data_IF_608200789096
#
_entry.id   IF_608200789096
#
_cell.length_a   1.000
_cell.length_b   1.000
_cell.length_c   1.000
_cell.angle_alpha   90.00
_cell.angle_beta   90.00
_cell.angle_gamma   90.00
#
_symmetry.space_group_name_H-M   'P 1'
#
loop_
_entity.id
_entity.type
_entity.pdbx_description
1 polymer ?
#
# COMPACT_ATOMS: atom_id res chain seq x y z
N UNK A 1 3.77 24.41 -13.11
CA UNK A 1 4.08 24.79 -11.66
C UNK A 1 3.12 24.33 -10.12
N UNK A 2 2.34 23.73 -11.32
CA UNK A 2 1.51 22.44 -10.28
C UNK A 2 1.85 21.59 -9.66
N UNK A 3 3.12 20.59 -10.40
CA UNK A 3 4.12 19.71 -10.34
C UNK A 3 5.21 19.43 -9.63
N UNK A 4 5.19 20.91 -9.17
CA UNK A 4 6.23 21.13 -8.50
C UNK A 4 5.56 20.82 -6.70
N UNK A 5 4.38 20.66 -6.50
CA UNK A 5 3.81 20.89 -5.43
C UNK A 5 3.58 19.49 -4.94
N UNK A 6 3.24 18.54 -6.05
CA UNK A 6 3.56 16.79 -5.80
C UNK A 6 4.74 16.44 -5.09
N UNK A 7 5.57 17.48 -5.46
CA UNK A 7 7.45 16.78 -4.64
C UNK A 7 7.38 16.91 -3.16
N UNK A 8 6.56 17.46 -2.23
CA UNK A 8 6.79 17.54 -0.86
C UNK A 8 5.12 16.81 -0.49
N UNK A 9 4.85 15.60 -1.04
CA UNK A 9 3.98 14.89 -0.14
C UNK A 9 4.99 14.26 1.02
N UNK A 10 4.82 15.44 1.86
CA UNK A 10 5.56 15.00 3.12
C UNK A 10 4.89 13.32 3.49
N UNK A 11 5.37 12.67 3.62
CA UNK A 11 4.85 11.20 4.73
C UNK A 11 3.56 11.81 5.81
N UNK A 12 2.46 10.53 5.98
CA UNK A 12 2.09 10.64 7.52
C UNK A 12 3.11 10.32 8.61
N UNK A 13 3.35 10.97 9.67
CA UNK A 13 4.16 10.71 10.77
C UNK A 13 4.56 9.77 11.08
N UNK A 14 3.72 8.74 10.82
CA UNK A 14 3.76 7.50 11.60
C UNK A 14 4.37 6.05 10.37
N UNK A 15 4.27 6.73 8.83
CA UNK A 15 4.76 5.92 7.91
C UNK A 15 6.42 5.27 8.10
N UNK A 16 7.04 6.25 8.16
CA UNK A 16 8.35 5.74 8.11
C UNK A 16 9.14 4.69 9.42
N UNK A 17 8.23 5.09 10.51
CA UNK A 17 8.48 3.70 11.78
C UNK A 17 7.47 2.71 11.57
N UNK A 18 6.45 3.01 11.03
CA UNK A 18 5.68 1.58 10.65
C UNK A 18 6.38 0.86 9.79
N UNK A 19 7.32 1.32 8.36
CA UNK A 19 7.79 0.73 7.83
C UNK A 19 8.96 -0.14 8.44
N UNK A 20 9.60 0.55 8.98
CA UNK A 20 11.19 0.37 9.80
C UNK A 20 10.39 -0.69 10.58
N UNK A 21 9.81 -0.50 11.46
CA UNK A 21 8.82 -2.08 11.93
C UNK A 21 8.91 -2.59 11.43
N UNK A 22 7.98 -3.10 10.45
CA UNK A 22 7.39 -4.54 9.09
C UNK A 22 8.81 -4.97 8.74
N UNK A 23 9.56 -3.84 8.54
CA UNK A 23 11.05 -4.58 8.07
C UNK A 23 12.08 -5.37 8.89
N UNK A 24 12.35 -4.72 10.41
CA UNK A 24 13.03 -5.26 11.70
C UNK A 24 12.44 -6.86 11.76
N UNK A 25 11.16 -6.60 11.89
CA UNK A 25 10.21 -8.32 11.64
C UNK A 25 9.88 -8.91 10.69
N UNK A 26 10.92 -8.58 9.73
CA UNK A 26 11.12 -9.93 8.38
C UNK A 26 10.36 -9.39 7.48
N UNK A 27 9.41 -8.66 7.37
CA UNK A 27 8.21 -8.37 6.12
C UNK A 27 8.62 -7.41 5.40
N UNK A 28 8.25 -8.24 3.82
CA UNK A 28 8.49 -7.73 2.60
C UNK A 28 7.88 -6.85 2.48
N UNK A 29 8.10 -5.32 2.49
CA UNK A 29 7.19 -4.06 2.14
C UNK A 29 7.64 -3.80 0.72
N UNK A 30 6.47 -3.45 0.19
CA UNK A 30 6.09 -3.28 -1.45
C UNK A 30 5.28 -1.63 -1.51
N UNK A 31 5.91 -0.77 -2.30
CA UNK A 31 3.96 0.03 -2.95
C UNK A 31 3.46 -0.87 -4.05
N UNK A 32 2.48 -0.26 -4.58
CA UNK A 32 1.83 -1.06 -5.81
C UNK A 32 0.69 0.69 -6.25
N UNK A 33 0.99 1.35 -7.07
CA UNK A 33 0.75 2.38 -7.62
C UNK A 33 0.10 2.73 -8.97
N UNK A 34 -0.57 3.95 -9.45
CA UNK A 34 -1.20 4.23 -10.58
C UNK A 34 0.13 4.83 -10.69
N UNK A 35 0.76 5.61 -10.43
CA UNK A 35 1.45 6.56 -10.94
C UNK A 35 2.96 5.83 -11.84
N UNK A 36 3.71 7.05 -12.83
CA UNK A 36 4.45 6.64 -13.26
C UNK A 36 6.03 6.15 -12.71
N UNK A 37 6.59 5.21 -13.08
CA UNK A 37 8.07 4.34 -12.09
C UNK A 37 9.08 5.86 -11.90
N UNK A 38 9.11 6.41 -12.70
CA UNK A 38 10.03 7.23 -12.40
C UNK A 38 9.52 8.58 -11.29
N UNK A 39 7.94 8.74 -11.32
CA UNK A 39 7.38 9.43 -10.43
C UNK A 39 7.53 9.03 -8.89
N UNK A 40 7.25 7.77 -9.00
CA UNK A 40 7.11 6.62 -7.50
C UNK A 40 8.63 6.57 -7.18
N UNK A 41 9.40 6.55 -8.20
CA UNK A 41 10.92 6.41 -7.54
C UNK A 41 11.27 7.96 -6.65
N UNK A 42 11.09 8.44 -7.62
CA UNK A 42 11.59 10.37 -6.91
C UNK A 42 10.48 10.38 -5.90
N UNK A 43 9.06 10.06 -6.27
CA UNK A 43 8.23 10.35 -4.64
C UNK A 43 8.96 9.41 -3.29
N UNK A 44 9.06 8.02 -3.57
CA UNK A 44 10.00 7.29 -2.63
C UNK A 44 11.02 7.85 -1.85
N UNK A 45 12.50 8.25 -2.31
CA UNK A 45 13.21 8.73 -2.83
C UNK A 45 13.62 10.29 -1.91
N UNK A 46 12.67 11.15 -2.07
CA UNK A 46 12.40 12.33 -1.41
C UNK A 46 11.49 12.03 0.01
N UNK A 47 11.14 10.98 0.18
CA UNK A 47 10.34 10.65 1.51
C UNK A 47 11.32 9.97 2.12
N UNK A 48 12.48 9.72 1.68
CA UNK A 48 13.12 8.64 2.90
C UNK A 48 12.87 7.49 2.81
N UNK A 49 11.97 6.91 2.07
CA UNK A 49 11.62 5.39 2.10
C UNK A 49 12.10 4.34 1.15
N UNK A 50 13.35 4.97 0.34
CA UNK A 50 14.10 3.71 -0.68
C UNK A 50 14.36 2.82 0.45
N UNK A 51 15.12 3.05 1.64
CA UNK A 51 15.80 1.91 2.44
C UNK A 51 14.98 0.87 3.17
N UNK A 52 13.43 1.09 2.70
CA UNK A 52 12.43 0.81 3.85
C UNK A 52 11.70 -0.18 2.66
N UNK A 53 11.53 -0.01 1.56
CA UNK A 53 10.90 -0.70 0.44
C UNK A 53 11.46 -1.34 -0.09
N UNK A 54 11.13 -2.70 -0.38
CA UNK A 54 11.84 -4.05 -1.26
C UNK A 54 11.44 -3.74 -2.80
N UNK A 55 10.28 -3.45 -2.92
CA UNK A 55 9.66 -3.16 -3.93
C UNK A 55 8.99 -1.74 -4.29
N UNK A 56 9.15 -1.24 -5.53
CA UNK A 56 8.22 -0.18 -6.40
C UNK A 56 7.46 -0.32 -7.14
N UNK A 57 5.79 -0.71 -7.16
CA UNK A 57 5.43 -1.22 -8.29
C UNK A 57 4.87 -0.14 -9.17
N UNK A 58 4.60 -0.24 -10.20
CA UNK A 58 3.93 1.05 -11.45
C UNK A 58 3.20 0.08 -12.00
N UNK A 59 2.08 0.49 -11.86
CA UNK A 59 1.14 -0.29 -13.19
C UNK A 59 1.00 0.01 -14.46
N UNK A 60 1.89 1.07 -15.01
CA UNK A 60 2.88 1.13 -16.32
C UNK A 60 3.32 -0.39 -16.80
N UNK A 61 3.66 -1.41 -16.07
CA UNK A 61 4.14 -2.76 -16.35
C UNK A 61 3.41 -3.48 -17.22
N UNK A 62 1.33 -3.48 -16.51
CA UNK A 62 0.56 -3.70 -17.04
C UNK A 62 -0.23 -3.46 -17.98
N UNK A 63 -0.59 -2.09 -17.92
CA UNK A 63 -0.83 -1.25 -19.17
C UNK A 63 -2.42 -0.68 -19.33
N UNK A 64 -3.11 -1.10 -17.91
CA UNK A 64 -3.86 -1.29 -17.00
C UNK A 64 -4.12 -0.38 -15.92
N UNK A 65 -5.32 -0.53 -15.25
CA UNK A 65 -5.09 0.63 -13.82
C UNK A 65 -6.22 -0.09 -12.91
N UNK A 66 -5.41 0.04 -11.76
CA UNK A 66 -6.30 -0.56 -10.52
C UNK A 66 -8.07 -0.36 -10.38
N UNK A 67 -9.28 -1.05 -10.36
CA UNK A 67 -8.81 -2.42 -9.65
C UNK A 67 -8.55 -3.38 -10.50
N UNK A 68 -8.28 -3.61 -11.88
CA UNK A 68 -8.09 -4.83 -13.34
C UNK A 68 -6.99 -5.62 -11.81
N UNK A 69 -7.27 -7.01 -11.72
CA UNK A 69 -6.51 -7.83 -11.05
C UNK A 69 -4.97 -8.12 -11.44
N UNK A 70 -5.35 -7.84 -12.99
CA UNK A 70 -3.38 -7.92 -13.35
C UNK A 70 -2.94 -6.94 -12.34
N UNK A 71 -2.98 -5.43 -11.91
CA UNK A 71 -2.16 -4.81 -11.16
C UNK A 71 -2.05 -5.74 -9.71
N UNK A 72 -3.01 -6.23 -9.13
CA UNK A 72 -2.89 -6.77 -7.63
C UNK A 72 -2.11 -7.69 -8.30
N UNK A 73 -1.99 -8.46 -9.15
CA UNK A 73 -1.10 -9.63 -9.52
C UNK A 73 0.23 -9.45 -9.53
N UNK A 74 0.83 -7.94 -10.01
CA UNK A 74 2.29 -7.80 -9.96
C UNK A 74 2.92 -7.52 -8.51
N UNK A 75 2.32 -7.75 -7.62
CA UNK A 75 2.64 -7.94 -6.14
C UNK A 75 3.21 -9.32 -5.67
N UNK A 76 1.77 -9.86 -6.22
CA UNK A 76 1.90 -11.59 -5.44
C UNK A 76 3.18 -12.19 -6.71
N UNK A 77 3.51 -11.32 -7.96
CA UNK A 77 4.75 -11.93 -8.84
C UNK A 77 5.88 -11.64 -8.25
N UNK A 78 5.76 -10.40 -7.38
CA UNK A 78 7.40 -9.64 -7.06
C UNK A 78 7.53 -10.07 -5.75
N UNK A 79 6.67 -10.09 -5.20
CA UNK A 79 6.93 -10.70 -3.82
C UNK A 79 7.27 -12.14 -3.25
N UNK A 80 6.87 -12.88 -4.69
CA UNK A 80 6.73 -14.15 -4.60
C UNK A 80 6.03 -15.07 -3.10
N UNK A 81 4.78 -14.78 -2.82
CA UNK A 81 4.09 -15.49 -2.43
C UNK A 81 2.54 -15.60 -2.89
N UNK A 82 1.63 -15.83 -1.89
CA UNK A 82 0.40 -16.12 -2.38
C UNK A 82 -0.29 -15.05 -1.52
N UNK A 83 -1.34 -14.76 -2.81
CA UNK A 83 -2.33 -13.19 -2.35
C UNK A 83 -2.93 -13.33 -0.65
N UNK A 84 -3.03 -14.47 -0.59
CA UNK A 84 -3.47 -14.60 0.94
C UNK A 84 -2.34 -14.54 2.33
N UNK A 85 -1.62 -14.23 1.46
CA UNK A 85 -0.22 -13.77 2.59
C UNK A 85 0.13 -12.55 2.51
N UNK A 86 0.04 -11.53 1.89
CA UNK A 86 -0.08 -10.22 1.54
C UNK A 86 -0.95 -9.10 2.08
N UNK A 87 -0.53 -8.86 3.37
CA UNK A 87 -2.07 -7.44 3.77
C UNK A 87 -1.17 -6.31 3.06
N UNK A 88 -2.46 -5.94 2.48
CA UNK A 88 -2.63 -5.04 1.61
C UNK A 88 -3.23 -3.77 2.56
N UNK A 89 -2.67 -2.44 2.52
CA UNK A 89 -3.17 -1.57 3.03
C UNK A 89 -3.04 -0.40 1.99
N UNK A 90 -4.46 0.43 1.52
CA UNK A 90 -5.10 1.54 0.91
C UNK A 90 -6.06 2.83 1.66
N UNK A 91 -5.92 3.40 1.35
CA UNK A 91 -6.69 4.56 1.88
C UNK A 91 -7.83 5.13 1.23
N UNK A 92 -7.98 4.41 -0.14
CA UNK A 92 -8.75 4.17 -1.04
C UNK A 92 -9.91 3.31 -0.88
N UNK A 93 -11.56 3.42 -0.13
CA UNK A 93 -12.20 2.28 -0.42
C UNK A 93 -12.48 1.34 -1.39
N UNK A 94 -12.34 2.00 -2.63
CA UNK A 94 -12.85 1.29 -3.65
C UNK A 94 -11.47 0.17 -4.10
N UNK A 95 -10.28 0.42 -3.79
CA UNK A 95 -9.33 -0.24 -3.89
C UNK A 95 -8.64 -1.31 -2.70
N UNK A 96 -9.16 -0.92 -1.31
CA UNK A 96 -9.21 -1.70 -0.73
C UNK A 96 -10.15 -3.01 -0.97
N UNK A 97 -11.79 -2.91 -1.41
CA UNK A 97 -12.59 -3.77 -1.74
C UNK A 97 -11.92 -4.39 -3.18
N UNK A 98 -11.60 -3.74 -4.03
CA UNK A 98 -10.83 -4.49 -4.89
C UNK A 98 -9.66 -5.44 -4.74
N UNK A 99 -8.88 -5.22 -4.11
CA UNK A 99 -7.77 -6.08 -3.23
C UNK A 99 -8.02 -7.21 -2.67
N UNK A 100 -9.76 -7.05 -1.58
CA UNK A 100 -9.99 -7.87 -0.92
C UNK A 100 -10.77 -8.79 -2.14
N UNK A 101 -11.96 -8.28 -3.18
CA UNK A 101 -12.07 -9.50 -4.15
C UNK A 101 -10.88 -10.34 -4.80
N UNK A 102 -9.70 -9.62 -4.68
CA UNK A 102 -8.69 -10.65 -5.52
C UNK A 102 -7.63 -11.43 -4.90
N UNK A 103 -7.98 -11.30 -3.23
CA UNK A 103 -7.91 -12.36 -2.52
C UNK A 103 -6.28 -11.97 -0.88
N UNK A 104 -6.51 -10.90 -1.27
CA UNK A 104 -5.43 -10.42 -0.19
C UNK A 104 -6.18 -10.14 0.90
N UNK A 105 -5.14 -10.22 1.96
CA UNK A 105 -5.70 -9.84 3.22
C UNK A 105 -5.86 -7.95 3.23
N UNK A 106 -6.85 -7.38 3.79
CA UNK A 106 -7.04 -6.12 3.55
C UNK A 106 -7.12 -5.44 4.92
N UNK A 107 -6.18 -4.21 4.95
CA UNK A 107 -6.31 -3.16 5.90
C UNK A 107 -6.65 -1.36 5.13
N UNK A 108 -7.92 -1.17 5.72
CA UNK A 108 -8.62 -0.05 5.02
C UNK A 108 -7.95 1.19 5.90
N UNK A 109 -7.11 2.06 5.55
CA UNK A 109 -6.69 2.95 5.89
C UNK A 109 -7.20 4.31 6.02
N UNK A 110 -8.65 4.39 6.83
CA UNK A 110 -10.10 5.60 6.94
C UNK A 110 -9.27 6.85 7.56
N UNK A 111 -8.28 7.12 7.30
CA UNK A 111 -8.34 8.70 8.18
C UNK A 111 -9.28 9.89 8.17
N UNK A 112 -10.08 9.75 7.15
CA UNK A 112 -11.20 11.03 6.95
C UNK A 112 -12.12 10.47 6.75
N UNK A 113 -12.86 9.32 7.65
CA UNK A 113 -13.89 8.56 8.27
C UNK A 113 -14.70 8.31 6.75
N UNK A 114 -14.43 8.41 5.65
CA UNK A 114 -14.94 8.13 4.34
C UNK A 114 -16.16 7.01 4.63
N UNK A 115 -17.50 6.81 3.69
CA UNK A 115 -18.23 5.88 3.92
C UNK A 115 -17.73 4.41 3.08
N UNK A 116 -18.05 3.65 3.61
CA UNK A 116 -17.59 2.39 3.06
C UNK A 116 -18.30 1.96 1.34
N UNK A 117 -17.86 1.50 0.86
CA UNK A 117 -18.12 1.11 -1.04
C UNK A 117 -19.23 0.38 -0.68
N UNK A 118 -20.08 0.48 -1.51
CA UNK A 118 -21.17 -0.24 -1.78
C UNK A 118 -20.86 -1.49 -2.64
N UNK A 119 -19.88 -2.39 -2.17
CA UNK A 119 -19.48 -3.53 -3.53
C UNK A 119 -19.73 -5.07 -2.51
N UNK A 120 -19.06 -6.02 -3.29
CA UNK A 120 -19.90 -7.30 -2.49
C UNK A 120 -18.57 -7.78 -1.81
N UNK A 121 -16.85 -7.36 -1.66
CA UNK A 121 -16.08 -7.53 -0.90
C UNK A 121 -16.06 -6.84 0.20
N UNK A 122 -15.32 -7.24 1.32
CA UNK A 122 -15.09 -5.97 2.64
C UNK A 122 -13.18 -6.14 2.56
N UNK A 123 -13.16 -5.24 2.83
CA UNK A 123 -12.15 -5.09 3.79
C UNK A 123 -11.79 -5.76 4.92
N UNK A 124 -10.46 -6.59 5.41
CA UNK A 124 -11.14 -7.25 7.17
C UNK A 124 -10.56 -6.44 7.88
N UNK A 125 -10.19 -5.53 7.80
CA UNK A 125 -10.46 -4.06 9.35
C UNK A 125 -9.88 -3.09 9.02
N UNK A 126 -10.61 -1.89 9.41
CA UNK A 126 -10.43 -0.31 8.89
C UNK A 126 -9.79 0.17 10.37
N UNK A 127 -9.08 1.08 9.88
CA UNK A 127 -7.79 1.73 11.01
C UNK A 127 -8.26 3.36 10.52
N UNK A 128 -7.49 3.91 11.10
CA UNK A 128 -7.71 5.57 11.27
C UNK A 128 -6.37 5.85 10.78
N UNK A 129 -4.93 5.03 11.01
CA UNK A 129 -3.75 5.44 10.68
C UNK A 129 -2.76 3.83 10.85
N UNK A 130 -1.65 3.98 10.27
CA UNK A 130 -0.66 3.02 10.04
C UNK A 130 -0.33 2.01 11.23
N UNK A 131 -0.32 2.98 12.30
CA UNK A 131 0.23 2.94 13.75
C UNK A 131 -0.01 1.55 14.49
N UNK A 132 -1.84 1.21 14.45
CA UNK A 132 -1.57 -0.40 14.68
C UNK A 132 -1.06 -1.52 13.78
N UNK A 133 -0.93 -1.31 12.29
CA UNK A 133 -0.64 -2.25 11.83
C UNK A 133 0.65 -3.57 12.45
N UNK A 134 1.55 -3.11 13.23
CA UNK A 134 2.67 -3.64 13.08
C UNK A 134 2.23 -4.51 14.70
N UNK A 135 1.45 -4.24 15.51
CA UNK A 135 1.04 -4.89 16.56
C UNK A 135 -0.17 -5.88 16.37
N UNK A 136 -1.06 -5.44 15.07
CA UNK A 136 -1.92 -7.03 14.17
C UNK A 136 -1.39 -7.64 13.83
N UNK A 137 -0.12 -7.71 13.03
CA UNK A 137 1.39 -8.57 12.56
C UNK A 137 1.55 -9.33 13.45
N UNK A 138 1.56 -9.33 14.94
CA UNK A 138 1.81 -10.10 15.88
C UNK A 138 3.58 -9.31 16.21
N UNK A 139 4.03 -8.05 15.59
CA UNK A 139 5.01 -7.62 16.04
C UNK A 139 5.03 -7.23 17.38
N UNK A 140 5.82 -6.86 18.61
CA UNK A 140 5.86 -6.68 19.50
C UNK A 140 6.14 -4.90 19.75
N UNK A 141 5.22 -4.04 20.94
CA UNK A 141 5.49 -2.90 20.60
C UNK A 141 6.32 -1.91 20.91
#
# INVERSE_FOLDING_TARGET
RLMALYRELDTFPEVTSVLARLKEGGMQTAILSNGAPDMLNAGVVAAGLDTLLDAVLSVEDVGVFKPDPRVYQLAVDRLGVVPSEICFMSSNGWDAVGAAAFGFRVVWINRYKQPAEQLPATPDIELDSLSPVPALLGMPG
#
